data_IF_232768570742
#
_entry.id   IF_232768570742
#
_cell.length_a   1.000
_cell.length_b   1.000
_cell.length_c   1.000
_cell.angle_alpha   90.00
_cell.angle_beta   90.00
_cell.angle_gamma   90.00
#
_symmetry.space_group_name_H-M   'P 1'
#
loop_
_entity.id
_entity.type
_entity.pdbx_description
1 polymer ?
#
# COMPACT_ATOMS: atom_id res chain seq x y z
N UNK A 1 -64.51 -28.70 -32.70
CA UNK A 1 -64.44 -28.34 -31.23
C UNK A 1 -63.37 -27.70 -30.74
N UNK A 2 -63.47 -26.36 -30.71
CA UNK A 2 -62.55 -25.68 -30.14
C UNK A 2 -62.62 -24.48 -29.45
N UNK A 3 -62.78 -24.27 -27.87
CA UNK A 3 -63.27 -23.24 -27.50
C UNK A 3 -62.29 -22.00 -27.02
N UNK A 4 -63.09 -20.71 -27.40
CA UNK A 4 -62.11 -19.87 -27.01
C UNK A 4 -62.12 -19.49 -25.37
N UNK A 5 -60.96 -18.63 -24.80
CA UNK A 5 -61.64 -17.91 -23.67
C UNK A 5 -59.87 -17.36 -24.03
N UNK A 6 -60.23 -15.47 -24.08
CA UNK A 6 -59.40 -14.37 -24.40
C UNK A 6 -58.32 -13.66 -22.66
N UNK A 7 -57.60 -12.96 -22.67
CA UNK A 7 -56.84 -11.31 -23.88
C UNK A 7 -55.77 -11.55 -23.48
N UNK A 8 -55.04 -10.47 -23.91
CA UNK A 8 -53.19 -10.56 -23.66
C UNK A 8 -52.70 -9.06 -23.07
N UNK A 9 -51.91 -9.07 -22.37
CA UNK A 9 -51.26 -8.48 -21.49
C UNK A 9 -49.84 -8.42 -21.62
N UNK A 10 -49.35 -7.14 -22.19
CA UNK A 10 -48.10 -6.12 -21.83
C UNK A 10 -46.91 -6.98 -22.77
N UNK A 11 -46.02 -6.65 -23.41
CA UNK A 11 -44.82 -6.32 -23.24
C UNK A 11 -43.92 -6.46 -22.19
N UNK A 12 -42.91 -7.46 -22.44
CA UNK A 12 -41.72 -6.94 -20.83
C UNK A 12 -40.76 -8.06 -21.79
N UNK A 13 -39.21 -7.21 -21.94
CA UNK A 13 -38.03 -8.38 -22.65
C UNK A 13 -37.48 -9.20 -21.41
N UNK A 14 -36.94 -10.11 -22.54
CA UNK A 14 -36.66 -11.35 -21.90
C UNK A 14 -35.64 -11.35 -20.82
N UNK A 15 -35.29 -12.37 -20.40
CA UNK A 15 -34.44 -12.88 -18.74
C UNK A 15 -32.78 -12.39 -19.82
N UNK A 16 -32.16 -11.31 -20.01
CA UNK A 16 -30.98 -11.05 -20.36
C UNK A 16 -30.41 -12.01 -19.41
N UNK A 17 -29.43 -12.22 -19.83
CA UNK A 17 -27.94 -12.37 -19.61
C UNK A 17 -27.69 -12.04 -18.62
N UNK A 18 -27.68 -12.66 -17.10
CA UNK A 18 -27.11 -12.20 -15.87
C UNK A 18 -25.46 -12.04 -15.94
N UNK A 19 -24.86 -11.28 -16.63
CA UNK A 19 -23.17 -10.58 -16.68
C UNK A 19 -23.45 -10.29 -14.98
N UNK A 20 -22.48 -11.33 -13.96
CA UNK A 20 -22.39 -10.93 -13.24
C UNK A 20 -21.68 -9.26 -13.08
N UNK A 21 -22.82 -8.47 -12.20
CA UNK A 21 -22.15 -7.34 -11.92
C UNK A 21 -20.53 -7.17 -11.80
N UNK A 22 -20.05 -6.27 -12.43
CA UNK A 22 -18.41 -5.27 -12.76
C UNK A 22 -18.31 -5.34 -10.86
N UNK A 23 -17.60 -5.35 -10.38
CA UNK A 23 -17.00 -5.31 -9.05
C UNK A 23 -16.30 -3.78 -9.60
N UNK A 24 -17.06 -2.72 -9.64
CA UNK A 24 -17.07 -1.27 -9.69
C UNK A 24 -16.94 -1.11 -8.21
N UNK A 25 -15.49 -0.14 -7.79
CA UNK A 25 -15.22 -0.26 -6.72
C UNK A 25 -15.30 -0.83 -5.35
N UNK A 26 -13.84 -1.53 -6.09
CA UNK A 26 -13.08 -1.87 -4.83
C UNK A 26 -12.25 -0.37 -4.56
N UNK A 27 -12.53 0.98 -4.25
CA UNK A 27 -12.23 2.15 -4.06
C UNK A 27 -12.34 1.68 -2.53
N UNK A 28 -11.49 0.71 -1.92
CA UNK A 28 -10.68 1.05 -0.68
C UNK A 28 -9.81 1.36 -0.45
N UNK A 29 -10.06 2.69 -0.18
CA UNK A 29 -9.46 3.65 0.21
C UNK A 29 -8.03 3.90 0.29
N UNK A 30 -7.89 4.86 -0.95
CA UNK A 30 -6.86 5.64 -1.03
C UNK A 30 -6.59 6.55 -0.33
N UNK A 31 -7.83 6.85 0.61
CA UNK A 31 -7.78 8.41 1.50
C UNK A 31 -7.23 8.01 3.19
N UNK A 32 -6.71 7.07 3.58
CA UNK A 32 -6.56 6.50 4.70
C UNK A 32 -4.49 6.80 4.84
N UNK A 33 -4.11 7.66 4.16
CA UNK A 33 -2.50 8.28 4.41
C UNK A 33 -2.76 9.36 5.30
N UNK A 34 -3.87 10.01 5.51
CA UNK A 34 -3.69 11.23 6.51
C UNK A 34 -3.24 10.88 7.62
N UNK A 35 -2.60 10.44 8.52
CA UNK A 35 -2.83 9.90 9.69
C UNK A 35 -0.91 10.58 9.99
N UNK A 36 -0.95 12.04 10.14
CA UNK A 36 0.45 12.59 10.21
C UNK A 36 1.44 12.18 10.81
N UNK A 37 2.41 11.40 10.30
CA UNK A 37 3.95 11.00 11.07
C UNK A 37 4.66 12.15 11.84
N UNK A 38 4.86 12.74 13.15
CA UNK A 38 5.02 13.59 13.14
C UNK A 38 6.60 13.71 13.13
N UNK A 39 7.17 13.17 12.74
CA UNK A 39 8.76 12.27 12.76
C UNK A 39 9.06 12.88 11.46
N UNK A 40 7.89 13.01 10.27
CA UNK A 40 8.22 12.68 8.34
C UNK A 40 9.14 13.25 8.41
N UNK A 41 9.27 14.90 8.39
CA UNK A 41 9.71 15.90 7.70
C UNK A 41 11.22 15.65 8.04
N UNK A 42 11.43 15.19 10.14
CA UNK A 42 12.83 15.20 10.23
C UNK A 42 13.08 13.85 9.41
N UNK A 43 12.68 13.15 9.67
CA UNK A 43 13.51 11.64 9.21
C UNK A 43 13.61 11.81 7.70
N UNK A 44 12.63 12.70 6.86
CA UNK A 44 13.18 12.58 5.07
C UNK A 44 14.57 13.53 4.93
N UNK A 45 14.16 14.75 5.65
CA UNK A 45 15.40 15.57 5.88
C UNK A 45 16.60 14.74 6.21
N UNK A 46 17.05 13.88 7.50
CA UNK A 46 18.12 13.29 7.78
C UNK A 46 18.40 11.98 6.60
N UNK A 47 17.19 11.22 6.33
CA UNK A 47 17.34 10.49 5.02
C UNK A 47 18.61 10.91 3.60
N UNK A 48 17.50 12.14 3.26
CA UNK A 48 17.72 12.80 2.27
C UNK A 48 19.14 13.83 2.45
N UNK A 49 19.73 14.18 3.45
CA UNK A 49 20.84 14.38 3.82
C UNK A 49 21.63 13.08 3.70
N UNK A 50 21.64 12.55 3.69
CA UNK A 50 22.88 10.93 3.60
C UNK A 50 23.26 10.87 1.87
N UNK A 51 24.85 11.32 1.90
CA UNK A 51 25.61 11.49 0.19
C UNK A 51 25.71 9.73 0.24
N UNK A 52 25.70 8.90 1.66
CA UNK A 52 25.99 7.49 1.51
C UNK A 52 24.83 6.52 0.82
N UNK A 53 23.57 7.21 0.61
CA UNK A 53 22.82 6.58 0.15
C UNK A 53 22.46 6.71 -1.16
N UNK A 54 21.97 5.63 -1.82
CA UNK A 54 21.80 5.25 -3.23
C UNK A 54 20.51 6.06 -3.70
N UNK A 55 20.46 6.98 -4.99
CA UNK A 55 18.91 7.73 -5.15
C UNK A 55 17.76 6.66 -5.19
N UNK A 56 17.94 5.78 -5.28
CA UNK A 56 16.94 4.59 -5.45
C UNK A 56 16.46 4.02 -3.50
N UNK A 57 17.22 4.02 -2.75
CA UNK A 57 17.03 4.06 -1.24
C UNK A 57 16.28 5.03 -0.98
N UNK A 58 16.42 6.31 -1.27
CA UNK A 58 16.15 7.95 -0.64
C UNK A 58 14.56 7.60 -1.56
N UNK A 59 14.69 7.40 -2.74
CA UNK A 59 12.96 7.08 -3.33
C UNK A 59 11.93 6.04 -2.88
N UNK A 60 12.48 4.58 -1.97
CA UNK A 60 12.19 3.82 -1.29
C UNK A 60 11.19 4.55 -0.23
N UNK A 61 12.79 4.97 0.51
CA UNK A 61 12.72 5.62 2.26
C UNK A 61 11.33 6.93 2.03
N UNK A 62 11.22 7.71 0.86
CA UNK A 62 10.20 8.52 1.11
C UNK A 62 8.90 8.22 0.87
N UNK A 63 8.45 6.96 -0.15
CA UNK A 63 7.62 5.83 -0.28
C UNK A 63 7.24 5.50 1.14
N UNK A 64 7.97 4.77 1.98
CA UNK A 64 7.37 3.71 2.87
C UNK A 64 7.36 5.07 3.87
N UNK A 65 8.20 5.96 4.44
CA UNK A 65 7.73 6.98 5.15
C UNK A 65 6.35 7.90 5.19
N UNK A 66 5.91 7.98 3.64
CA UNK A 66 4.55 8.52 3.62
C UNK A 66 3.45 7.91 3.41
N UNK A 67 3.66 6.55 3.45
CA UNK A 67 3.24 4.85 3.92
C UNK A 67 2.55 4.87 4.71
N UNK A 68 3.24 5.58 6.30
CA UNK A 68 2.96 4.87 7.38
C UNK A 68 2.20 6.51 8.65
N UNK A 69 1.84 5.76 9.13
CA UNK A 69 1.42 6.77 10.42
C UNK A 69 1.99 6.23 11.87
N UNK A 70 2.83 5.81 11.70
CA UNK A 70 3.58 5.52 13.23
C UNK A 70 4.84 5.17 12.92
N UNK A 71 5.29 4.91 11.75
CA UNK A 71 6.82 4.16 11.69
C UNK A 71 6.89 3.18 11.43
N UNK A 72 5.93 2.80 11.19
CA UNK A 72 5.97 1.02 10.61
C UNK A 72 4.96 0.77 9.89
N UNK A 73 6.05 -0.37 8.91
CA UNK A 73 6.13 -0.44 7.61
C UNK A 73 5.48 -2.13 7.76
N UNK A 74 3.97 -2.75 7.29
CA UNK A 74 4.34 -4.12 6.96
C UNK A 74 5.04 -4.84 6.11
N UNK A 75 5.60 -6.07 6.25
CA UNK A 75 6.70 -6.55 5.19
C UNK A 75 5.54 -6.62 3.74
N UNK A 76 4.62 -7.14 3.98
CA UNK A 76 3.74 -6.80 3.03
C UNK A 76 2.89 -6.03 1.79
N UNK A 77 3.81 -4.80 2.34
CA UNK A 77 3.65 -2.93 2.03
C UNK A 77 4.76 -3.09 0.57
N UNK A 78 5.93 -3.92 0.52
CA UNK A 78 6.78 -3.82 -0.42
C UNK A 78 6.09 -3.85 -1.86
N UNK A 79 4.97 -4.20 -2.10
CA UNK A 79 4.83 -4.35 -3.47
C UNK A 79 3.30 -3.42 -3.64
N UNK A 80 3.20 -2.64 -2.13
CA UNK A 80 2.52 -1.42 -2.65
C UNK A 80 3.66 -0.07 -2.65
N UNK A 81 4.86 -0.15 -2.25
CA UNK A 81 5.92 0.62 -2.43
C UNK A 81 6.21 0.46 -3.64
N UNK A 82 6.45 -0.65 -4.75
CA UNK A 82 6.52 -0.80 -5.91
C UNK A 82 5.77 -0.32 -7.03
N UNK A 83 4.28 -0.01 -6.67
CA UNK A 83 3.53 0.38 -7.59
C UNK A 83 3.38 1.77 -7.07
N UNK A 84 3.94 2.99 -6.17
CA UNK A 84 4.30 4.29 -6.18
C UNK A 84 5.46 4.59 -6.76
N UNK A 85 6.19 3.55 -7.44
CA UNK A 85 7.71 3.84 -7.60
C UNK A 85 7.64 3.30 -9.34
N UNK A 86 5.90 3.85 -9.43
CA UNK A 86 5.90 3.13 -11.76
C UNK A 86 6.51 1.53 -11.48
N UNK A 87 6.86 0.92 -10.49
CA UNK A 87 7.93 -0.62 -10.60
C UNK A 87 6.82 -1.74 -10.91
N UNK A 88 7.20 -2.74 -11.50
CA UNK A 88 6.60 -4.11 -11.23
C UNK A 88 6.35 -4.57 -10.01
N UNK A 89 5.07 -4.60 -9.73
CA UNK A 89 4.51 -4.90 -8.55
C UNK A 89 5.29 -6.11 -7.80
N UNK A 90 5.79 -6.95 -8.41
CA UNK A 90 6.73 -8.19 -8.16
C UNK A 90 8.33 -8.09 -8.03
N UNK A 91 8.61 -6.77 -8.70
CA UNK A 91 9.72 -6.75 -8.76
C UNK A 91 10.48 -6.64 -7.17
N UNK A 92 11.52 -7.37 -6.81
CA UNK A 92 12.03 -7.87 -5.85
C UNK A 92 13.54 -7.10 -5.44
N UNK A 93 13.61 -6.11 -6.34
CA UNK A 93 15.08 -5.19 -6.27
C UNK A 93 14.85 -4.01 -5.38
N UNK A 94 13.67 -3.89 -4.71
CA UNK A 94 13.31 -2.79 -3.84
C UNK A 94 13.75 -3.22 -1.88
N UNK A 95 14.29 -4.59 -2.03
CA UNK A 95 14.61 -5.46 -1.32
C UNK A 95 15.97 -4.80 -0.79
N UNK A 96 16.65 -4.62 -2.03
CA UNK A 96 18.09 -4.46 -2.23
C UNK A 96 18.25 -2.50 -1.98
N UNK A 97 17.30 -1.53 -1.65
CA UNK A 97 16.78 -0.48 -1.28
C UNK A 97 16.64 -0.64 0.10
N UNK A 98 16.05 -1.49 0.44
CA UNK A 98 15.22 -1.79 1.87
C UNK A 98 16.56 -2.04 2.75
N UNK A 99 17.41 -2.95 2.12
CA UNK A 99 18.98 -3.37 3.04
C UNK A 99 19.44 -2.30 3.01
N UNK A 100 19.83 -1.54 2.06
CA UNK A 100 20.71 -0.32 2.27
C UNK A 100 20.11 0.77 3.31
N UNK A 101 18.85 0.92 3.36
CA UNK A 101 18.51 1.57 4.46
C UNK A 101 18.63 1.22 6.33
N UNK A 102 18.49 -0.21 6.02
CA UNK A 102 18.85 -1.04 7.24
C UNK A 102 20.02 -1.09 7.82
N UNK A 103 21.12 -1.31 6.68
CA UNK A 103 22.82 -1.36 7.11
C UNK A 103 23.10 0.43 7.48
N UNK A 104 22.68 1.14 6.81
CA UNK A 104 22.48 2.63 7.27
C UNK A 104 21.65 3.24 8.26
N UNK A 105 21.20 2.21 9.20
CA UNK A 105 20.06 2.54 10.48
C UNK A 105 19.03 3.07 10.54
N UNK A 106 18.24 3.62 9.16
CA UNK A 106 17.02 4.48 8.98
C UNK A 106 16.00 3.26 9.20
N UNK A 107 16.33 2.00 9.13
CA UNK A 107 15.28 0.82 9.79
C UNK A 107 15.40 -0.25 10.32
N UNK A 108 14.82 -0.22 11.33
CA UNK A 108 14.61 -1.66 12.35
C UNK A 108 13.63 -3.02 11.55
N UNK A 109 13.97 -3.60 12.61
CA UNK A 109 13.00 -4.96 12.80
C UNK A 109 11.96 -4.64 13.28
N UNK A 110 10.81 -4.60 13.00
CA UNK A 110 9.41 -4.42 13.83
C UNK A 110 8.60 -5.57 13.72
N UNK A 111 7.94 -6.28 14.93
CA UNK A 111 8.18 -7.84 14.89
C UNK A 111 6.56 -7.50 16.17
N UNK A 112 5.52 -7.43 15.50
CA UNK A 112 4.41 -7.16 16.43
C UNK A 112 3.92 -8.40 17.41
N UNK A 113 3.01 -8.44 18.40
CA UNK A 113 2.66 -8.82 19.58
C UNK A 113 2.05 -10.45 19.10
N UNK A 114 1.23 -10.83 20.11
CA UNK A 114 0.41 -11.37 19.73
C UNK A 114 -0.89 -11.88 19.77
N UNK A 115 -1.73 -10.09 19.52
CA UNK A 115 -2.33 -9.66 19.22
C UNK A 115 -2.56 -9.21 17.64
N UNK A 116 -1.21 -9.01 17.62
CA UNK A 116 -1.26 -7.99 16.02
C UNK A 116 0.37 -9.14 15.41
N UNK A 117 0.11 -10.02 14.52
CA UNK A 117 1.74 -10.68 14.17
C UNK A 117 1.81 -10.36 12.80
N UNK A 118 1.45 -8.90 12.87
CA UNK A 118 2.52 -8.05 11.72
C UNK A 118 3.54 -7.98 11.93
N UNK A 119 4.58 -8.39 10.64
CA UNK A 119 6.64 -8.49 10.44
C UNK A 119 6.54 -7.40 9.65
N UNK A 120 7.64 -6.34 9.86
CA UNK A 120 8.20 -5.73 8.92
C UNK A 120 9.18 -5.01 9.35
N UNK A 121 9.17 -3.59 9.42
CA UNK A 121 10.37 -2.80 9.41
C UNK A 121 9.54 -1.23 10.29
N UNK A 122 10.75 -0.79 11.00
CA UNK A 122 10.41 0.32 12.25
C UNK A 122 10.98 1.53 11.47
N UNK A 123 10.63 2.69 10.94
CA UNK A 123 11.25 3.64 10.81
C UNK A 123 12.49 4.10 12.13
N UNK A 124 13.28 4.29 12.21
CA UNK A 124 14.61 4.84 13.01
C UNK A 124 14.72 5.88 12.46
N UNK A 125 15.29 6.97 13.55
CA UNK A 125 16.48 7.67 13.49
C UNK A 125 17.26 7.29 13.93
N UNK A 126 18.75 7.33 12.94
CA UNK A 126 20.26 6.92 13.65
C UNK A 126 20.41 8.28 15.07
N UNK A 127 20.29 7.45 16.06
CA UNK A 127 20.86 8.45 17.38
C UNK A 127 21.47 8.91 17.05
N UNK A 128 20.97 10.21 16.56
CA UNK A 128 21.43 11.05 16.97
C UNK A 128 22.49 11.49 18.86
N UNK A 129 23.28 11.75 18.70
CA UNK A 129 24.22 12.02 19.92
C UNK A 129 23.95 12.93 20.75
N UNK A 130 22.54 13.14 21.59
CA UNK A 130 22.02 13.93 22.78
C UNK A 130 22.79 14.10 23.89
#
# INVERSE_FOLDING_TARGET
>A
MFPLTEPPLAAGPAPQTAESPTADDLGGNNSAFAAVNPFLDLWLEVVGGDSQLSPEAFMVATVLARSVTLGRVAFTNWQRVNVSLDRQRTDFGVFESIRELQTAGYLGRFQGNRYNKSRGWSLSLPEQEL
#
